data_IF_477111808667
#
_entry.id   IF_477111808667
#
_cell.length_a   1.000
_cell.length_b   1.000
_cell.length_c   1.000
_cell.angle_alpha   90.00
_cell.angle_beta   90.00
_cell.angle_gamma   90.00
#
_symmetry.space_group_name_H-M   'P 1'
#
loop_
_entity.id
_entity.type
_entity.pdbx_description
1 polymer ?
#
# COMPACT_ATOMS: atom_id res chain seq x y z
N UNK A 1 -4.02 -30.49 -10.55
CA UNK A 1 -4.81 -31.41 -10.83
C UNK A 1 -5.00 -32.25 -9.82
N UNK A 2 -5.66 -32.28 -8.39
CA UNK A 2 -5.71 -33.95 -7.68
C UNK A 2 -6.23 -35.21 -8.24
N UNK A 3 -5.41 -35.80 -7.66
CA UNK A 3 -5.15 -37.43 -8.44
C UNK A 3 -7.16 -38.17 -8.37
N UNK A 4 -7.92 -38.00 -9.42
CA UNK A 4 -9.53 -39.02 -8.99
C UNK A 4 -9.06 -40.21 -8.85
N UNK A 5 -9.52 -40.89 -7.68
CA UNK A 5 -9.58 -42.30 -8.21
C UNK A 5 -10.90 -43.28 -8.48
N UNK A 6 -10.35 -44.12 -9.31
CA UNK A 6 -11.36 -44.81 -10.21
C UNK A 6 -11.17 -46.65 -10.11
N UNK A 7 -11.88 -46.93 -9.76
CA UNK A 7 -11.48 -48.58 -9.40
C UNK A 7 -12.37 -49.09 -10.18
N UNK A 8 -11.89 -49.42 -11.53
CA UNK A 8 -12.06 -50.03 -12.34
C UNK A 8 -12.24 -51.95 -11.96
N UNK A 9 -11.26 -52.21 -11.45
CA UNK A 9 -11.00 -53.75 -11.14
C UNK A 9 -12.02 -53.92 -10.11
N UNK A 10 -12.27 -52.95 -9.15
CA UNK A 10 -13.70 -53.69 -8.38
C UNK A 10 -15.14 -53.40 -9.20
N UNK A 11 -15.16 -52.63 -9.90
CA UNK A 11 -16.51 -51.95 -10.64
C UNK A 11 -17.01 -53.28 -11.07
N UNK A 12 -15.47 -53.99 -12.23
CA UNK A 12 -15.82 -55.08 -13.06
C UNK A 12 -15.85 -56.84 -12.21
N UNK A 13 -15.50 -56.87 -10.80
CA UNK A 13 -15.39 -57.78 -10.09
C UNK A 13 -16.33 -58.89 -9.82
N UNK A 14 -16.59 -59.75 -10.26
CA UNK A 14 -17.86 -60.52 -10.24
C UNK A 14 -18.82 -60.62 -11.17
N UNK A 15 -18.68 -59.89 -12.54
CA UNK A 15 -19.65 -59.38 -13.51
C UNK A 15 -18.86 -60.52 -14.49
N UNK A 16 -20.16 -61.46 -15.04
CA UNK A 16 -19.73 -62.71 -15.80
C UNK A 16 -20.04 -62.51 -17.67
N UNK A 17 -20.84 -61.71 -17.78
CA UNK A 17 -20.98 -61.61 -19.25
C UNK A 17 -20.21 -60.33 -19.60
N UNK A 18 -19.71 -60.35 -21.06
CA UNK A 18 -19.04 -58.92 -21.20
C UNK A 18 -19.91 -57.75 -21.18
N UNK A 19 -20.82 -57.70 -21.78
CA UNK A 19 -21.81 -56.79 -21.43
C UNK A 19 -22.01 -56.13 -20.24
N UNK A 20 -22.09 -57.19 -19.16
CA UNK A 20 -21.99 -56.17 -17.83
C UNK A 20 -20.76 -55.92 -17.07
N UNK A 21 -19.60 -56.49 -17.75
CA UNK A 21 -18.43 -55.49 -17.82
C UNK A 21 -18.27 -54.63 -18.16
N UNK A 22 -18.51 -54.19 -19.44
CA UNK A 22 -18.59 -53.36 -19.72
C UNK A 22 -19.90 -51.88 -19.45
N UNK A 23 -20.87 -52.36 -18.90
CA UNK A 23 -21.61 -51.37 -18.53
C UNK A 23 -21.27 -51.28 -17.25
N UNK A 24 -20.35 -52.06 -16.01
CA UNK A 24 -19.52 -51.52 -15.06
C UNK A 24 -18.80 -50.58 -15.37
N UNK A 25 -18.05 -50.85 -16.11
CA UNK A 25 -16.50 -50.70 -16.23
C UNK A 25 -16.95 -48.65 -16.59
N UNK A 26 -18.15 -48.50 -17.47
CA UNK A 26 -18.31 -47.10 -18.31
C UNK A 26 -19.23 -46.43 -17.38
N UNK A 27 -20.05 -47.42 -16.12
CA UNK A 27 -20.74 -45.99 -15.01
C UNK A 27 -19.31 -45.55 -14.54
N UNK A 28 -18.33 -46.56 -13.88
CA UNK A 28 -17.46 -46.22 -13.42
C UNK A 28 -16.61 -45.31 -13.87
N UNK A 29 -16.34 -45.36 -15.60
CA UNK A 29 -15.50 -43.99 -15.84
C UNK A 29 -16.60 -42.73 -16.01
N UNK A 30 -17.44 -42.90 -16.21
CA UNK A 30 -18.62 -42.15 -15.84
C UNK A 30 -18.45 -41.31 -14.49
N UNK A 31 -18.48 -42.13 -13.60
CA UNK A 31 -18.09 -41.04 -12.38
C UNK A 31 -16.99 -40.33 -11.92
N UNK A 32 -16.09 -40.71 -12.30
CA UNK A 32 -14.87 -40.20 -12.16
C UNK A 32 -14.47 -39.17 -13.21
N UNK A 33 -15.34 -39.17 -14.38
CA UNK A 33 -15.29 -38.21 -15.37
C UNK A 33 -16.11 -36.98 -14.20
N UNK A 34 -17.09 -37.21 -13.50
CA UNK A 34 -18.29 -36.26 -13.30
C UNK A 34 -17.62 -35.40 -11.72
N UNK A 35 -16.94 -36.57 -11.16
CA UNK A 35 -15.87 -35.75 -10.32
C UNK A 35 -14.23 -35.44 -10.59
N UNK A 36 -13.74 -35.65 -11.70
CA UNK A 36 -12.74 -34.86 -12.23
C UNK A 36 -13.40 -33.64 -12.60
N UNK A 37 -14.34 -33.14 -12.73
CA UNK A 37 -14.92 -32.13 -13.86
C UNK A 37 -15.43 -31.38 -12.45
N UNK A 38 -16.24 -31.97 -11.60
CA UNK A 38 -16.50 -30.97 -10.65
C UNK A 38 -15.33 -30.55 -9.79
N UNK A 39 -14.55 -31.49 -9.35
CA UNK A 39 -13.15 -30.57 -8.67
C UNK A 39 -12.65 -29.42 -9.71
N UNK A 40 -12.68 -29.76 -11.26
CA UNK A 40 -12.32 -28.52 -12.05
C UNK A 40 -12.97 -27.52 -12.01
N UNK A 41 -13.98 -27.38 -11.82
CA UNK A 41 -14.86 -26.63 -11.78
C UNK A 41 -14.99 -26.03 -10.24
N UNK A 42 -14.65 -26.15 -9.40
CA UNK A 42 -14.73 -25.77 -8.01
C UNK A 42 -13.03 -25.14 -7.67
N UNK A 43 -12.20 -25.63 -8.88
CA UNK A 43 -10.89 -24.91 -8.76
C UNK A 43 -10.75 -23.50 -9.52
N UNK A 44 -11.95 -23.81 -10.36
CA UNK A 44 -12.20 -21.86 -11.28
C UNK A 44 -12.52 -21.59 -10.82
N UNK A 45 -13.75 -21.85 -9.87
CA UNK A 45 -14.53 -20.90 -8.91
C UNK A 45 -13.59 -20.47 -7.83
N UNK A 46 -12.63 -21.30 -7.05
CA UNK A 46 -11.65 -21.02 -6.35
C UNK A 46 -10.84 -19.69 -6.65
N UNK A 47 -10.02 -19.92 -7.89
CA UNK A 47 -9.27 -18.88 -8.44
C UNK A 47 -10.07 -17.76 -8.95
N UNK A 48 -11.35 -17.65 -8.81
CA UNK A 48 -12.27 -16.74 -9.70
C UNK A 48 -12.44 -15.64 -8.24
N UNK A 49 -12.77 -16.25 -7.51
CA UNK A 49 -12.56 -15.52 -6.31
C UNK A 49 -11.29 -15.09 -5.06
N UNK A 50 -10.35 -15.91 -5.48
CA UNK A 50 -9.30 -15.07 -5.27
C UNK A 50 -8.59 -13.69 -6.19
N UNK A 51 -9.04 -14.04 -7.86
CA UNK A 51 -8.26 -12.82 -8.36
C UNK A 51 -9.83 -11.36 -8.18
N UNK A 52 -11.14 -11.85 -7.21
CA UNK A 52 -11.73 -10.82 -7.11
C UNK A 52 -11.59 -10.07 -5.44
N UNK A 53 -11.95 -11.17 -5.21
CA UNK A 53 -11.11 -10.70 -3.27
C UNK A 53 -10.28 -10.09 -3.30
N UNK A 54 -9.23 -10.62 -3.65
CA UNK A 54 -7.56 -10.20 -3.04
C UNK A 54 -6.90 -9.65 -4.42
N UNK A 55 -7.55 -8.83 -5.14
CA UNK A 55 -7.04 -8.11 -6.04
C UNK A 55 -5.43 -7.49 -6.04
N UNK A 56 -5.76 -6.61 -5.13
CA UNK A 56 -4.49 -6.16 -4.32
C UNK A 56 -4.15 -6.22 -3.10
N UNK A 57 -4.09 -7.71 -2.78
CA UNK A 57 -3.49 -8.72 -1.62
C UNK A 57 -2.94 -9.62 -2.56
N UNK A 58 -2.83 -9.75 -3.41
CA UNK A 58 -2.16 -11.19 -4.38
C UNK A 58 -0.82 -11.89 -3.79
N UNK A 59 -0.13 -10.81 -3.26
CA UNK A 59 0.96 -10.64 -2.50
C UNK A 59 1.25 -11.87 -0.96
N UNK A 60 -0.58 -11.51 -0.66
CA UNK A 60 -0.96 -12.75 0.67
C UNK A 60 -1.44 -14.07 0.51
N UNK A 61 -1.32 -14.67 -1.03
CA UNK A 61 -1.86 -15.71 -1.00
C UNK A 61 -0.46 -16.36 -2.36
N UNK A 62 0.60 -16.26 -1.28
CA UNK A 62 1.74 -17.53 -1.98
C UNK A 62 0.87 -19.22 -2.06
N UNK A 63 0.49 -19.59 -0.86
CA UNK A 63 -0.25 -20.97 -1.04
C UNK A 63 -1.20 -21.20 -1.24
N UNK A 64 -1.65 -20.24 -2.87
CA UNK A 64 -2.94 -19.94 -3.44
C UNK A 64 -3.17 -21.29 -4.33
N UNK A 65 -2.20 -22.16 -4.29
CA UNK A 65 -2.46 -23.61 -5.08
C UNK A 65 -2.75 -24.72 -3.75
N UNK A 66 -2.60 -24.43 -2.66
CA UNK A 66 -3.26 -25.40 -1.88
C UNK A 66 -4.36 -24.81 -1.61
N UNK A 67 -4.52 -23.19 -1.47
CA UNK A 67 -5.91 -23.12 -1.02
C UNK A 67 -7.26 -22.91 -1.96
N UNK A 68 -7.11 -23.17 -3.22
CA UNK A 68 -8.28 -23.29 -4.09
C UNK A 68 -8.63 -25.03 -4.21
N UNK A 69 -7.73 -25.73 -3.28
CA UNK A 69 -8.24 -27.21 -3.37
C UNK A 69 -9.35 -27.49 -2.04
N UNK A 70 -9.46 -26.33 -1.12
CA UNK A 70 -10.26 -26.29 -0.19
C UNK A 70 -11.53 -25.75 -0.60
N UNK A 71 -12.58 -25.70 -0.16
CA UNK A 71 -13.78 -25.75 -0.52
C UNK A 71 -14.03 -24.00 -0.35
N UNK A 72 -14.84 -24.00 -1.12
CA UNK A 72 -15.04 -22.11 -1.78
C UNK A 72 -15.21 -21.25 -0.62
N UNK A 73 -16.78 -21.61 0.70
CA UNK A 73 -16.30 -20.90 1.37
C UNK A 73 -15.24 -21.06 2.78
N UNK A 74 -14.17 -22.17 2.73
CA UNK A 74 -13.14 -21.82 4.01
C UNK A 74 -12.28 -21.14 3.03
N UNK A 75 -11.96 -21.31 1.64
CA UNK A 75 -11.23 -19.97 0.78
C UNK A 75 -11.55 -18.91 1.09
N UNK A 76 -12.72 -18.55 0.68
CA UNK A 76 -13.10 -16.76 0.92
C UNK A 76 -13.01 -16.50 2.37
N UNK A 77 -13.46 -17.23 3.71
CA UNK A 77 -13.38 -17.15 4.48
C UNK A 77 -11.75 -16.73 5.22
N UNK A 78 -10.74 -17.45 4.35
CA UNK A 78 -9.31 -17.66 5.31
C UNK A 78 -8.82 -16.12 4.04
N UNK A 79 -9.29 -15.66 2.98
CA UNK A 79 -8.92 -14.51 2.53
C UNK A 79 -9.49 -13.14 3.34
N UNK A 80 -10.53 -13.23 4.00
CA UNK A 80 -10.96 -11.48 4.87
C UNK A 80 -10.25 -11.72 5.76
N UNK A 81 -10.01 -13.18 6.30
CA UNK A 81 -9.72 -13.38 7.47
C UNK A 81 -7.86 -12.65 7.20
N UNK A 82 -6.79 -12.72 6.36
CA UNK A 82 -5.48 -12.70 5.61
C UNK A 82 -5.68 -10.82 5.55
N UNK A 83 -6.41 -10.97 4.75
CA UNK A 83 -6.53 -8.83 4.34
C UNK A 83 -7.07 -8.36 5.76
N UNK A 84 -8.20 -8.64 6.65
CA UNK A 84 -8.34 -8.29 7.93
C UNK A 84 -6.80 -8.17 8.61
N UNK A 85 -6.09 -8.82 8.86
CA UNK A 85 -4.32 -8.39 9.43
C UNK A 85 -3.94 -8.17 8.84
N UNK A 86 -3.96 -8.11 7.49
CA UNK A 86 -3.14 -7.07 7.37
C UNK A 86 -2.85 -5.76 7.41
N UNK A 87 -4.35 -5.71 7.28
CA UNK A 87 -5.04 -4.43 7.03
C UNK A 87 -4.57 -3.46 8.92
N UNK A 88 -4.91 -4.37 9.55
CA UNK A 88 -4.37 -4.08 10.98
C UNK A 88 -3.31 -4.10 11.47
N UNK A 89 -2.14 -4.78 10.83
CA UNK A 89 -1.10 -4.50 11.15
C UNK A 89 -0.37 -3.47 10.47
N UNK A 90 -0.62 -2.72 9.35
CA UNK A 90 -0.47 -1.66 8.38
C UNK A 90 -0.69 -0.26 9.35
N UNK A 91 -2.50 -0.48 9.65
CA UNK A 91 -2.46 0.71 10.77
C UNK A 91 -1.61 0.88 11.82
N UNK A 92 -1.55 -0.54 12.96
CA UNK A 92 -0.12 -0.38 13.54
C UNK A 92 0.63 -0.12 13.46
N UNK A 93 1.38 0.02 12.31
CA UNK A 93 2.87 0.57 11.71
C UNK A 93 2.70 2.02 11.70
N UNK A 94 1.32 2.40 10.73
CA UNK A 94 1.21 3.97 10.52
C UNK A 94 0.77 4.44 11.91
N UNK A 95 0.51 3.97 12.91
CA UNK A 95 0.23 4.40 14.30
C UNK A 95 1.50 4.43 15.52
N UNK A 96 2.20 3.40 15.20
CA UNK A 96 3.64 3.87 15.31
C UNK A 96 4.68 4.74 14.89
N UNK A 97 4.67 4.67 13.96
CA UNK A 97 5.10 5.98 13.01
C UNK A 97 4.67 7.40 13.45
N UNK A 98 3.29 7.63 13.90
CA UNK A 98 2.75 8.90 14.21
C UNK A 98 3.14 8.89 15.81
N UNK A 99 3.25 8.33 16.15
CA UNK A 99 3.81 8.17 17.85
C UNK A 99 5.28 8.67 17.72
N UNK A 100 6.51 7.95 16.86
CA UNK A 100 7.61 8.13 17.17
C UNK A 100 7.76 9.92 16.56
N UNK A 101 6.98 10.19 16.09
CA UNK A 101 7.19 11.70 15.33
C UNK A 101 6.64 12.94 16.51
N UNK A 102 5.79 12.02 17.42
CA UNK A 102 5.07 12.79 17.97
C UNK A 102 6.06 12.96 19.57
N UNK A 103 6.63 11.89 19.49
CA UNK A 103 7.67 11.54 20.78
C UNK A 103 9.31 12.36 20.78
N UNK A 104 9.27 12.15 18.96
CA UNK A 104 11.02 13.20 18.03
C UNK A 104 10.14 14.42 18.36
N UNK A 105 9.03 15.20 18.28
CA UNK A 105 8.73 16.62 18.43
C UNK A 105 9.20 17.32 19.60
N UNK A 106 8.51 16.79 21.07
CA UNK A 106 8.54 16.62 22.20
C UNK A 106 9.68 16.82 22.85
N UNK A 107 10.74 15.64 22.25
CA UNK A 107 12.34 15.57 22.71
C UNK A 107 12.69 16.68 22.35
N UNK A 108 12.69 17.14 21.37
CA UNK A 108 13.40 18.50 20.30
C UNK A 108 12.59 19.64 20.68
N UNK A 109 11.38 20.15 21.16
CA UNK A 109 10.82 21.13 22.02
C UNK A 109 11.40 21.20 23.53
N UNK A 110 11.41 20.15 24.07
CA UNK A 110 11.99 19.99 25.52
C UNK A 110 13.46 20.66 25.43
N UNK A 111 14.19 20.10 24.90
CA UNK A 111 15.71 20.30 24.18
C UNK A 111 16.25 21.83 24.06
N UNK A 112 14.81 22.24 22.91
CA UNK A 112 15.14 23.52 22.68
C UNK A 112 14.43 24.54 23.77
N UNK A 113 13.73 24.07 24.79
CA UNK A 113 13.14 25.01 25.83
C UNK A 113 14.41 25.35 27.18
N UNK A 114 15.15 23.98 27.36
CA UNK A 114 16.35 23.73 27.93
C UNK A 114 17.40 24.58 27.14
N UNK A 115 17.64 24.42 26.92
CA UNK A 115 18.74 25.31 25.87
C UNK A 115 18.29 26.40 26.26
N UNK A 116 17.14 27.48 25.63
CA UNK A 116 16.72 28.86 26.28
C UNK A 116 16.72 29.25 27.54
N UNK A 117 16.14 28.17 28.72
CA UNK A 117 16.42 28.60 30.17
C UNK A 117 17.76 28.88 30.55
N UNK A 118 18.82 27.93 29.96
CA UNK A 118 20.30 27.94 30.49
C UNK A 118 21.12 28.92 29.48
N UNK A 119 20.48 29.71 28.54
CA UNK A 119 21.17 30.99 27.88
C UNK A 119 21.39 31.98 29.29
N UNK A 120 22.79 32.53 29.47
CA UNK A 120 23.16 33.31 30.40
C UNK A 120 22.40 34.72 29.83
N UNK A 121 21.15 35.47 31.01
CA UNK A 121 20.62 36.92 31.12
C UNK A 121 21.77 37.42 31.25
N UNK A 122 23.04 38.20 29.93
CA UNK A 122 23.43 38.94 30.28
C UNK A 122 22.58 40.18 29.92
N UNK A 123 22.03 40.77 31.23
CA UNK A 123 21.69 42.23 31.44
C UNK A 123 22.72 43.47 31.23
N UNK A 124 22.43 44.38 30.59
CA UNK A 124 22.71 45.60 30.69
C UNK A 124 23.99 46.35 30.49
N UNK A 125 24.35 46.99 29.28
CA UNK A 125 25.29 48.21 29.75
C UNK A 125 25.02 49.25 28.79
N UNK A 126 24.29 50.09 28.22
CA UNK A 126 24.56 51.39 26.96
C UNK A 126 25.35 52.59 28.07
N UNK A 127 25.85 53.39 27.45
CA UNK A 127 25.45 54.35 26.47
C UNK A 127 26.19 55.24 25.57
N UNK A 128 26.09 55.59 24.03
CA UNK A 128 25.95 57.28 23.74
C UNK A 128 27.23 57.12 22.59
N UNK A 129 26.40 57.31 21.42
CA UNK A 129 26.98 58.96 20.35
C UNK A 129 26.13 58.95 19.23
N UNK A 130 24.99 60.01 19.51
CA UNK A 130 24.92 61.13 18.49
C UNK A 130 24.58 60.80 16.59
N UNK A 131 23.15 61.43 15.99
CA UNK A 131 22.70 62.68 16.61
C UNK A 131 20.69 63.13 15.97
N UNK A 132 20.61 64.27 16.16
CA UNK A 132 19.25 64.67 16.64
C UNK A 132 18.31 64.42 15.82
N UNK A 133 16.88 64.49 15.49
CA UNK A 133 15.63 65.29 14.74
C UNK A 133 14.33 65.04 14.98
N UNK A 134 14.12 65.58 15.84
CA UNK A 134 12.99 66.48 15.56
C UNK A 134 11.30 64.96 16.46
N UNK A 135 11.08 65.48 17.70
CA UNK A 135 9.71 65.59 17.96
C UNK A 135 9.27 66.31 18.05
N UNK A 136 7.13 66.77 18.16
CA UNK A 136 6.59 65.73 18.79
C UNK A 136 4.89 66.05 17.89
N UNK A 137 4.81 64.89 17.58
CA UNK A 137 2.87 64.69 18.30
C UNK A 137 2.57 62.96 18.65
N UNK A 138 1.94 63.20 20.36
CA UNK A 138 1.12 62.56 20.67
C UNK A 138 -0.17 61.79 19.98
N UNK A 139 -0.98 60.76 19.74
CA UNK A 139 -2.13 60.76 20.51
C UNK A 139 -2.14 59.24 20.55
N UNK A 140 -2.14 58.37 21.56
CA UNK A 140 -2.81 56.86 22.44
C UNK A 140 -3.46 56.30 21.37
N UNK A 141 -3.41 54.62 22.71
CA UNK A 141 -3.82 53.49 21.85
C UNK A 141 -5.12 52.54 21.82
N UNK A 142 -5.42 52.57 20.82
CA UNK A 142 -6.16 51.81 20.55
C UNK A 142 -5.92 50.07 20.67
N UNK A 143 -7.05 49.98 21.67
CA UNK A 143 -7.87 47.98 21.98
C UNK A 143 -8.53 47.94 21.74
N UNK A 144 -8.47 46.96 20.36
CA UNK A 144 -10.02 46.22 19.93
C UNK A 144 -9.24 44.92 18.90
N UNK A 145 -8.99 43.66 18.52
CA UNK A 145 -10.66 43.13 18.99
C UNK A 145 -9.69 41.43 18.91
N UNK A 146 -10.79 40.92 19.94
CA UNK A 146 -10.60 39.56 19.39
C UNK A 146 -10.60 38.88 17.94
N UNK A 147 -10.34 37.32 17.68
CA UNK A 147 -10.65 36.79 16.88
C UNK A 147 -10.04 35.02 17.30
N UNK A 148 -11.19 34.77 17.85
CA UNK A 148 -10.94 33.37 17.77
C UNK A 148 -10.86 32.44 16.39
N UNK A 149 -9.89 31.86 16.12
CA UNK A 149 -9.66 31.51 15.27
C UNK A 149 -9.86 29.67 15.28
N UNK A 150 -11.15 28.86 14.43
CA UNK A 150 -11.27 27.75 14.08
C UNK A 150 -10.36 27.45 14.07
N UNK A 151 -9.52 25.87 13.41
CA UNK A 151 -8.89 25.67 12.90
C UNK A 151 -9.23 25.22 11.58
N UNK A 152 -8.64 26.03 10.39
CA UNK A 152 -9.05 26.35 8.99
C UNK A 152 -8.17 24.48 8.44
N UNK A 153 -8.95 24.03 8.04
CA UNK A 153 -8.14 22.73 7.49
C UNK A 153 -8.15 22.98 6.02
N UNK A 154 -7.14 23.02 5.54
CA UNK A 154 -7.10 23.65 4.12
C UNK A 154 -6.59 22.32 3.50
N UNK A 155 -7.09 22.34 2.16
CA UNK A 155 -6.84 21.06 1.14
C UNK A 155 -6.27 21.39 0.04
N UNK A 156 -4.82 20.71 0.05
CA UNK A 156 -4.02 20.97 -1.64
C UNK A 156 -4.96 20.39 -2.67
N UNK A 157 -5.21 21.08 -3.91
CA UNK A 157 -5.39 20.61 -5.52
C UNK A 157 -4.24 21.25 -5.62
N UNK A 158 -3.65 20.07 -6.80
CA UNK A 158 -3.12 20.24 -7.59
C UNK A 158 -3.67 20.85 -8.89
N UNK A 159 -3.34 21.97 -9.43
CA UNK A 159 -4.10 22.43 -10.77
C UNK A 159 -2.90 22.31 -12.10
N UNK A 160 -1.61 22.18 -11.88
CA UNK A 160 -0.32 22.00 -13.13
C UNK A 160 0.46 21.48 -12.32
N UNK A 161 0.78 19.80 -12.48
CA UNK A 161 1.88 19.21 -12.57
C UNK A 161 3.48 19.52 -12.62
N UNK A 162 3.17 20.22 -14.03
CA UNK A 162 4.23 21.26 -14.62
C UNK A 162 5.27 21.79 -13.53
N UNK A 163 4.21 22.86 -13.09
CA UNK A 163 4.96 23.99 -12.41
C UNK A 163 5.04 23.37 -10.77
N UNK A 164 4.14 22.04 -10.59
CA UNK A 164 4.58 21.68 -9.06
C UNK A 164 5.99 20.80 -9.14
N UNK A 165 6.45 20.03 -10.48
CA UNK A 165 7.86 19.45 -10.81
C UNK A 165 9.00 20.34 -10.75
N UNK A 166 8.80 21.57 -11.41
CA UNK A 166 9.46 22.95 -11.15
C UNK A 166 9.84 23.78 -9.97
N UNK A 167 8.74 23.83 -9.57
CA UNK A 167 8.78 24.20 -7.35
C UNK A 167 9.36 23.16 -7.13
N UNK A 168 9.76 21.70 -6.66
CA UNK A 168 10.53 20.49 -6.25
C UNK A 168 11.87 21.00 -6.78
N UNK A 169 11.69 21.08 -8.45
CA UNK A 169 13.44 21.57 -8.34
C UNK A 169 14.35 22.52 -8.15
N UNK A 170 13.42 23.70 -8.18
CA UNK A 170 13.88 24.96 -7.32
C UNK A 170 13.78 24.59 -5.61
N UNK A 171 13.46 23.54 -5.31
CA UNK A 171 13.51 23.44 -3.42
C UNK A 171 12.04 24.21 -2.54
N UNK A 172 11.36 24.40 -3.26
CA UNK A 172 9.97 25.10 -3.09
C UNK A 172 9.25 24.10 -2.07
N UNK A 173 9.25 22.75 -2.59
CA UNK A 173 8.42 21.71 -2.20
C UNK A 173 9.51 20.60 -1.78
N UNK A 174 9.42 19.73 -0.30
CA UNK A 174 9.89 18.05 -0.74
C UNK A 174 9.51 17.43 -1.94
N UNK A 175 10.53 17.04 -2.05
CA UNK A 175 10.41 15.93 -2.97
C UNK A 175 9.48 14.80 -2.55
N UNK A 176 9.38 14.49 -1.44
CA UNK A 176 8.19 13.48 -1.03
C UNK A 176 6.65 13.65 -2.11
N UNK A 177 6.49 15.26 -2.45
CA UNK A 177 4.92 15.26 -2.72
C UNK A 177 5.37 14.64 -4.31
N UNK A 178 6.20 14.01 -4.91
CA UNK A 178 6.61 13.90 -6.45
C UNK A 178 6.63 11.75 -6.18
N UNK A 179 5.81 11.30 -6.47
CA UNK A 179 6.20 9.29 -6.48
C UNK A 179 6.71 8.78 -7.87
N UNK A 180 7.77 8.41 -8.19
CA UNK A 180 7.71 7.45 -9.39
C UNK A 180 6.41 6.90 -9.68
N UNK A 181 5.72 6.20 -10.78
CA UNK A 181 5.32 5.30 -11.35
C UNK A 181 6.28 4.27 -11.84
N UNK A 182 7.04 3.39 -10.94
CA UNK A 182 7.54 2.24 -12.18
C UNK A 182 6.88 1.40 -13.14
N UNK A 183 5.84 1.05 -13.08
CA UNK A 183 4.74 0.27 -14.13
C UNK A 183 5.32 1.20 -15.23
N UNK A 184 4.80 2.34 -15.01
CA UNK A 184 4.85 3.57 -16.28
C UNK A 184 6.48 3.52 -16.92
N UNK A 185 7.06 3.64 -16.42
CA UNK A 185 8.02 3.93 -16.34
C UNK A 185 9.06 2.51 -17.35
N UNK A 186 8.86 1.32 -16.48
CA UNK A 186 9.05 -0.03 -16.91
C UNK A 186 8.41 -0.39 -18.57
N UNK A 187 7.02 0.19 -18.74
CA UNK A 187 6.19 -0.12 -19.85
C UNK A 187 6.67 0.76 -21.33
N UNK A 188 7.54 1.97 -20.83
CA UNK A 188 8.18 2.98 -21.71
C UNK A 188 9.53 1.92 -22.13
N UNK A 189 10.09 2.07 -20.91
CA UNK A 189 11.73 0.59 -21.19
C UNK A 189 11.27 -0.21 -22.22
N UNK A 190 10.17 -1.23 -21.82
CA UNK A 190 9.71 -1.72 -22.58
C UNK A 190 9.70 -1.96 -23.81
N UNK A 191 8.51 -0.54 -24.62
CA UNK A 191 8.37 -0.40 -25.81
C UNK A 191 9.59 0.44 -26.34
N UNK A 192 10.76 1.26 -25.97
CA UNK A 192 11.46 1.42 -26.70
C UNK A 192 12.82 1.14 -26.35
N UNK A 193 13.43 -0.05 -25.68
CA UNK A 193 14.32 -1.20 -25.27
C UNK A 193 15.39 -0.47 -25.05
N UNK A 194 16.64 -0.73 -25.55
CA UNK A 194 18.20 -0.05 -25.08
C UNK A 194 17.99 1.59 -25.36
N UNK A 195 16.98 2.19 -26.68
CA UNK A 195 16.90 3.04 -27.13
C UNK A 195 16.41 4.47 -25.92
N UNK A 196 15.75 3.77 -24.99
CA UNK A 196 15.63 4.65 -23.44
C UNK A 196 16.56 5.36 -22.91
N UNK A 197 16.70 6.94 -23.15
CA UNK A 197 17.77 7.46 -22.64
C UNK A 197 17.35 8.59 -21.68
N UNK A 198 17.14 8.43 -20.31
CA UNK A 198 16.67 9.61 -19.09
C UNK A 198 17.67 10.15 -18.32
N UNK A 199 17.58 11.61 -18.23
CA UNK A 199 18.69 11.88 -16.61
C UNK A 199 18.16 11.38 -15.64
N UNK A 200 18.89 10.52 -15.18
CA UNK A 200 18.69 9.87 -14.18
C UNK A 200 18.16 8.74 -13.67
N UNK A 201 18.00 8.00 -14.65
CA UNK A 201 17.76 6.80 -15.26
C UNK A 201 18.61 6.13 -15.67
N UNK A 202 19.05 4.64 -14.98
CA UNK A 202 20.02 3.42 -15.81
C UNK A 202 19.26 2.56 -16.36
N UNK A 203 19.51 1.79 -17.55
CA UNK A 203 18.84 0.95 -17.88
C UNK A 203 19.60 -0.13 -17.27
N UNK A 204 19.19 -1.30 -16.31
CA UNK A 204 19.68 -2.36 -16.03
C UNK A 204 19.12 -3.62 -16.28
N UNK A 205 19.80 -4.74 -17.43
CA UNK A 205 19.53 -5.89 -17.91
C UNK A 205 19.27 -7.02 -16.71
N UNK A 206 17.84 -7.06 -16.54
CA UNK A 206 17.09 -8.28 -15.74
C UNK A 206 16.84 -9.20 -16.57
N UNK A 207 17.94 -10.51 -15.92
CA UNK A 207 17.80 -11.71 -16.58
C UNK A 207 16.47 -12.02 -16.61
N UNK A 208 15.72 -12.93 -18.05
CA UNK A 208 14.85 -13.43 -17.82
C UNK A 208 13.78 -14.95 -17.07
#
# INVERSE_FOLDING_TARGET
>A
MPHVTADFAGAIKGKKTITSLRDSADTELARAKIEASQIGDGIRANLESLRTLAKDHAFLFNDAQQLVLKDNDDLVATIKARISDHQKAEEVKAEQQREQIRQEERERADREAAAKLNAPQTTSAAPAAAEPSQAPSKVAPRVATDSTTKPQVFQAEVRDFEALVQAVARGEVHISVLTVNWQALDAIVSAKGSDFSAPGVTLIQVAA
#
